data_IF_084325637027
#
_entry.id   IF_084325637027
#
_cell.length_a   1.000
_cell.length_b   1.000
_cell.length_c   1.000
_cell.angle_alpha   90.00
_cell.angle_beta   90.00
_cell.angle_gamma   90.00
#
_symmetry.space_group_name_H-M   'P 1'
#
loop_
_entity.id
_entity.type
_entity.pdbx_description
1 polymer ?
#
# COMPACT_ATOMS: atom_id res chain seq x y z
N UNK A 1 -5.64 -12.67 7.61
CA UNK A 1 -3.90 -13.05 7.36
C UNK A 1 -3.34 -11.85 8.27
N UNK A 2 -2.32 -12.14 9.17
CA UNK A 2 -1.81 -11.10 10.24
C UNK A 2 -0.25 -10.52 9.28
N UNK A 3 -0.32 -9.51 10.57
CA UNK A 3 1.31 -8.61 9.65
C UNK A 3 2.28 -9.39 10.05
N UNK A 4 2.47 -10.41 10.54
CA UNK A 4 3.56 -10.90 10.76
C UNK A 4 3.76 -12.31 9.35
N UNK A 5 2.74 -12.48 8.95
CA UNK A 5 2.79 -13.28 7.84
C UNK A 5 3.01 -12.65 6.56
N UNK A 6 3.40 -11.31 6.30
CA UNK A 6 3.79 -10.59 5.34
C UNK A 6 5.21 -10.24 5.67
N UNK A 7 5.44 -10.25 7.43
CA UNK A 7 6.78 -9.83 7.41
C UNK A 7 7.84 -11.25 7.37
N UNK A 8 7.39 -12.30 7.84
CA UNK A 8 8.12 -13.49 7.05
C UNK A 8 8.26 -13.50 5.39
N UNK A 9 7.25 -12.98 4.65
CA UNK A 9 7.16 -13.13 2.97
C UNK A 9 8.27 -12.01 2.57
N UNK A 10 8.67 -11.18 3.38
CA UNK A 10 9.81 -10.44 3.22
C UNK A 10 9.62 -9.23 2.81
N UNK A 11 8.14 -8.25 3.89
CA UNK A 11 8.02 -7.24 3.73
C UNK A 11 8.18 -6.38 5.10
N UNK A 12 8.98 -5.29 4.69
CA UNK A 12 8.70 -4.34 6.09
C UNK A 12 7.65 -4.16 7.20
N UNK A 13 8.01 -3.33 8.06
CA UNK A 13 6.41 -3.19 9.06
C UNK A 13 6.12 -2.35 7.98
N UNK A 14 6.55 -0.72 7.74
CA UNK A 14 6.18 -0.19 6.97
C UNK A 14 5.50 -0.37 5.43
N UNK A 15 5.68 -1.68 4.93
CA UNK A 15 5.35 -2.70 3.71
C UNK A 15 3.84 -3.33 4.35
N UNK A 16 4.28 -3.80 5.25
CA UNK A 16 2.76 -4.32 5.76
C UNK A 16 1.79 -3.50 6.18
N UNK A 17 2.24 -2.60 6.70
CA UNK A 17 1.28 -1.28 7.08
C UNK A 17 0.11 -0.84 5.86
N UNK A 18 1.02 -0.43 4.88
CA UNK A 18 0.78 -0.18 3.67
C UNK A 18 -0.34 -0.84 2.95
N UNK A 19 0.27 -2.24 2.92
CA UNK A 19 -0.68 -3.13 2.13
C UNK A 19 -1.74 -3.69 2.70
N UNK A 20 -1.89 -3.95 4.34
CA UNK A 20 -2.99 -3.56 4.96
C UNK A 20 -3.82 -2.91 4.78
N UNK A 21 -3.69 -1.89 5.13
CA UNK A 21 -4.60 -0.43 4.69
C UNK A 21 -4.85 -0.14 3.29
N UNK A 22 -4.06 -0.90 2.18
CA UNK A 22 -4.92 -0.64 0.59
C UNK A 22 -6.05 -1.94 0.86
N UNK A 23 -5.55 -2.67 1.24
CA UNK A 23 -6.48 -4.10 1.74
C UNK A 23 -7.69 -3.80 2.37
N UNK A 24 -7.80 -3.21 3.50
CA UNK A 24 -9.12 -2.67 4.49
C UNK A 24 -9.66 -1.51 3.54
N UNK A 25 -8.98 -0.65 3.03
CA UNK A 25 -9.96 0.47 2.16
C UNK A 25 -10.06 0.16 0.89
N UNK A 26 -9.48 -0.68 0.39
CA UNK A 26 -9.60 -1.30 -1.26
C UNK A 26 -9.33 -0.15 -2.26
N UNK A 27 -10.02 -0.01 -3.51
CA UNK A 27 -9.67 1.28 -4.56
C UNK A 27 -9.42 2.81 -3.58
N UNK A 28 -8.15 2.88 -3.32
CA UNK A 28 -8.38 4.47 -2.56
C UNK A 28 -7.09 5.06 -3.18
N UNK A 29 -7.07 6.49 -2.86
CA UNK A 29 -5.89 7.36 -2.97
C UNK A 29 -4.95 7.03 -2.00
N UNK A 30 -3.78 7.70 -2.54
CA UNK A 30 -2.14 6.86 -1.53
C UNK A 30 -2.18 8.01 -0.65
N UNK A 31 -3.02 9.03 -0.41
CA UNK A 31 -2.95 9.88 0.79
C UNK A 31 -3.65 9.38 1.91
N UNK A 32 -4.92 8.53 1.67
CA UNK A 32 -5.91 7.72 2.38
C UNK A 32 -5.27 6.68 3.03
N UNK A 33 -4.40 6.18 2.41
CA UNK A 33 -3.70 5.05 2.70
C UNK A 33 -2.56 5.53 3.65
N UNK A 34 -1.56 6.63 2.83
CA UNK A 34 -0.79 7.00 4.04
C UNK A 34 -1.07 7.18 5.66
N UNK A 35 -2.47 7.95 5.52
CA UNK A 35 -2.73 8.62 6.61
C UNK A 35 -3.20 7.48 7.85
N UNK A 36 -3.83 5.90 7.10
CA UNK A 36 -4.28 5.20 7.54
C UNK A 36 -3.36 3.96 8.18
N UNK A 37 -1.96 4.11 7.46
CA UNK A 37 -0.77 3.05 7.44
C UNK A 37 0.13 3.97 8.75
N UNK A 38 0.19 5.11 9.10
CA UNK A 38 0.63 6.18 9.48
C UNK A 38 2.32 6.18 9.14
N UNK A 39 2.11 5.73 7.87
CA UNK A 39 3.63 5.99 6.63
C UNK A 39 3.69 7.25 6.23
N UNK A 40 4.88 7.90 6.45
CA UNK A 40 4.81 9.40 5.53
C UNK A 40 4.72 8.99 3.88
N UNK A 41 4.27 10.00 3.43
CA UNK A 41 4.27 9.96 1.94
C UNK A 41 5.27 9.60 0.63
N UNK A 42 6.07 9.83 0.99
CA UNK A 42 7.98 9.32 0.62
C UNK A 42 8.49 7.86 0.63
N UNK A 43 8.22 7.38 1.92
CA UNK A 43 7.55 6.13 2.18
C UNK A 43 6.37 5.37 1.60
N UNK A 44 5.25 5.91 1.85
CA UNK A 44 4.50 5.04 0.77
C UNK A 44 4.26 4.86 -0.96
N UNK A 45 4.88 6.15 -1.38
CA UNK A 45 5.37 6.19 -2.97
C UNK A 45 6.50 4.94 -3.10
N UNK A 46 7.72 4.98 -2.21
CA UNK A 46 8.70 3.90 -2.57
C UNK A 46 8.06 2.57 -1.93
N UNK A 47 7.21 2.12 -1.11
CA UNK A 47 6.62 1.23 -0.76
C UNK A 47 5.22 0.57 -1.80
N UNK A 48 4.74 1.42 -2.37
CA UNK A 48 3.60 1.11 -3.59
C UNK A 48 4.46 1.05 -4.50
N UNK A 49 5.67 1.53 -5.10
CA UNK A 49 6.47 1.03 -6.03
C UNK A 49 6.64 -0.17 -6.29
N UNK A 50 7.35 -0.54 -5.19
CA UNK A 50 8.21 -1.98 -4.60
C UNK A 50 6.62 -3.62 -4.65
N UNK A 51 5.60 -2.67 -4.31
CA UNK A 51 4.39 -3.88 -3.98
C UNK A 51 3.55 -3.81 -5.67
N UNK A 52 4.07 -2.82 -6.56
CA UNK A 52 3.65 -2.75 -7.88
C UNK A 52 5.10 -3.52 -8.65
N UNK A 53 5.77 -3.58 -8.54
CA UNK A 53 6.67 -4.01 -9.04
C UNK A 53 6.67 -5.89 -8.80
N UNK A 54 6.48 -6.11 -7.52
CA UNK A 54 6.23 -7.57 -6.77
C UNK A 54 5.04 -8.07 -7.48
N UNK A 55 3.84 -6.99 -7.92
CA UNK A 55 2.38 -7.65 -8.61
C UNK A 55 1.60 -7.56 -7.72
N UNK A 56 1.72 -7.24 -6.51
CA UNK A 56 0.87 -7.68 -5.20
C UNK A 56 0.46 -6.19 -5.30
N UNK A 57 -0.15 -5.11 -5.85
CA UNK A 57 -0.79 -4.18 -6.01
C UNK A 57 -0.63 -3.13 -7.25
N UNK A 58 -1.70 -2.90 -7.86
CA UNK A 58 -1.94 -1.84 -8.83
C UNK A 58 -2.43 -1.01 -8.93
N UNK A 59 -1.58 0.11 -9.24
CA UNK A 59 -1.97 1.70 -9.20
C UNK A 59 -2.90 2.11 -10.49
N UNK A 60 -3.98 2.59 -10.06
CA UNK A 60 -5.34 2.81 -11.25
C UNK A 60 -5.57 4.50 -11.21
N UNK A 61 -4.96 4.74 -12.22
CA UNK A 61 -5.38 6.08 -12.35
C UNK A 61 -6.88 6.26 -13.08
N UNK A 62 -7.69 6.17 -12.16
CA UNK A 62 -9.28 6.82 -12.19
C UNK A 62 -9.44 8.42 -12.94
N UNK A 63 -8.95 8.74 -13.77
CA UNK A 63 -9.25 9.62 -14.65
C UNK A 63 -10.97 10.26 -14.45
N UNK A 64 -11.32 10.99 -13.61
CA UNK A 64 -12.75 11.21 -13.89
C UNK A 64 -13.21 11.57 -14.86
N UNK A 65 -13.87 11.01 -15.79
CA UNK A 65 -14.79 11.31 -17.00
C UNK A 65 -15.95 12.29 -16.22
N UNK A 66 -15.36 13.18 -17.26
CA UNK A 66 -16.96 14.68 -17.05
C UNK A 66 -17.84 13.96 -16.47
#
# INVERSE_FOLDING_TARGET
MTYKDLIKLGFNEKEAKIYLAALELGETVIQRISKKSGVNRTSAYHVIARLKEKGLMRTITKRKKT
#
